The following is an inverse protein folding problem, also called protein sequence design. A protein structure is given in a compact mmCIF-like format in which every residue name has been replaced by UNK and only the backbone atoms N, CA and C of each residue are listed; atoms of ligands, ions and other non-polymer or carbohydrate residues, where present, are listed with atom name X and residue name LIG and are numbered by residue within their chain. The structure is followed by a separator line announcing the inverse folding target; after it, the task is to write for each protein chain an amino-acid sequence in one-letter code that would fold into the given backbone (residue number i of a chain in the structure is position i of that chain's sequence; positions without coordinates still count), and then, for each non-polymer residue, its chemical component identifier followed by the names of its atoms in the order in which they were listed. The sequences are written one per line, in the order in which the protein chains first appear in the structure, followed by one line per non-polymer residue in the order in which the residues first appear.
data_IF_568241777879
#
_entry.id   IF_568241777879
#
_cell.length_a   1.000
_cell.length_b   1.000
_cell.length_c   1.000
_cell.angle_alpha   90.00
_cell.angle_beta   90.00
_cell.angle_gamma   90.00
#
_symmetry.space_group_name_H-M   'P 1'
#
loop_
_entity.id
_entity.type
_entity.pdbx_description
1 polymer ?
#
# COMPACT_ATOMS: atom_id res chain seq x y z
N UNK A 1 -15.24 6.74 17.95
CA UNK A 1 -15.43 5.46 16.75
C UNK A 1 -14.00 4.78 16.85
N UNK A 2 -13.63 3.27 16.84
CA UNK A 2 -12.76 2.55 16.72
C UNK A 2 -11.66 2.76 16.03
N UNK A 3 -11.09 2.67 16.29
CA UNK A 3 -9.04 2.66 15.66
C UNK A 3 -9.40 1.23 14.99
N UNK A 4 -9.45 1.09 14.07
CA UNK A 4 -9.47 -0.66 13.51
C UNK A 4 -8.10 -0.68 12.99
N UNK A 5 -7.19 -1.01 14.20
CA UNK A 5 -5.86 -1.33 14.57
C UNK A 5 -5.68 -2.08 12.90
N UNK A 6 -5.20 -1.54 11.81
CA UNK A 6 -4.64 -2.33 10.85
C UNK A 6 -3.45 -3.06 11.21
N UNK A 7 -3.33 -4.03 11.15
CA UNK A 7 -1.81 -4.92 11.89
C UNK A 7 -1.61 -5.25 10.35
N UNK A 8 -1.31 -4.44 8.93
CA UNK A 8 -0.65 -4.37 7.71
C UNK A 8 0.84 -4.44 8.05
N UNK A 9 1.69 -5.13 7.33
CA UNK A 9 2.94 -4.73 7.44
C UNK A 9 3.39 -5.05 5.75
N UNK A 10 4.98 -4.73 5.77
CA UNK A 10 5.46 -4.37 4.33
C UNK A 10 5.78 -6.12 4.33
N UNK A 11 5.19 -6.78 3.09
CA UNK A 11 5.62 -8.06 2.70
C UNK A 11 6.99 -8.18 1.60
N UNK A 12 7.95 -8.51 1.39
CA UNK A 12 8.95 -8.64 0.58
C UNK A 12 8.01 -9.78 -0.49
N UNK A 13 7.98 -9.52 -1.76
CA UNK A 13 7.49 -10.90 -2.55
C UNK A 13 8.73 -11.31 -3.59
N UNK A 14 9.14 -10.28 -4.08
CA UNK A 14 10.62 -10.27 -5.11
C UNK A 14 11.76 -9.53 -3.87
N UNK A 15 12.68 -10.74 -4.15
CA UNK A 15 14.10 -10.58 -3.62
C UNK A 15 14.98 -10.65 -4.78
N UNK A 16 16.41 -10.01 -4.53
CA UNK A 16 17.41 -9.99 -5.52
C UNK A 16 18.37 -10.50 -4.61
N UNK A 17 18.50 -11.85 -4.77
CA UNK A 17 19.66 -12.96 -4.07
C UNK A 17 21.05 -12.38 -5.26
N UNK A 18 22.02 -12.21 -4.06
CA UNK A 18 23.52 -12.27 -4.77
C UNK A 18 23.48 -10.96 -5.79
N UNK A 19 22.89 -9.94 -6.19
CA UNK A 19 23.07 -9.23 -6.86
C UNK A 19 22.44 -9.75 -8.86
N UNK A 20 21.99 -10.58 -8.81
CA UNK A 20 21.96 -11.79 -10.04
C UNK A 20 20.60 -12.10 -10.22
N UNK A 21 20.13 -13.05 -9.32
CA UNK A 21 18.55 -13.81 -9.45
C UNK A 21 17.69 -13.51 -8.73
N UNK A 22 16.59 -13.39 -9.49
CA UNK A 22 15.39 -12.63 -8.36
C UNK A 22 14.47 -14.21 -7.77
N UNK A 23 14.29 -14.34 -6.69
CA UNK A 23 13.43 -14.67 -6.06
C UNK A 23 12.03 -14.12 -6.04
N UNK A 24 10.60 -15.03 -5.99
CA UNK A 24 9.33 -14.84 -5.81
C UNK A 24 8.65 -15.50 -4.72
N UNK A 25 8.79 -15.06 -3.42
CA UNK A 25 7.75 -15.59 -2.43
C UNK A 25 6.39 -15.51 -2.82
N UNK A 26 6.07 -16.57 -3.39
CA UNK A 26 4.70 -16.87 -4.09
C UNK A 26 3.46 -17.25 -2.53
N UNK A 27 4.43 -18.02 -1.65
CA UNK A 27 3.66 -18.22 -0.49
C UNK A 27 2.81 -17.23 0.44
N UNK A 28 3.99 -16.12 0.37
CA UNK A 28 3.89 -14.74 0.68
C UNK A 28 2.71 -14.08 0.20
N UNK A 29 2.82 -14.21 -1.39
CA UNK A 29 1.63 -13.40 -2.23
C UNK A 29 0.34 -14.11 -2.08
N UNK A 30 0.44 -15.69 -2.10
CA UNK A 30 -0.92 -16.31 -2.02
C UNK A 30 -1.85 -16.10 -0.41
N UNK A 31 -0.92 -15.83 0.42
CA UNK A 31 -1.57 -15.56 1.64
C UNK A 31 -2.49 -14.19 1.76
N UNK A 32 -2.03 -13.57 0.76
CA UNK A 32 -1.99 -12.12 1.04
C UNK A 32 -3.38 -12.01 -0.09
N UNK A 33 -3.20 -12.50 -1.62
CA UNK A 33 -4.37 -12.43 -2.43
C UNK A 33 -5.25 -13.61 -2.62
N UNK A 34 -5.31 -14.65 -2.33
CA UNK A 34 -6.17 -15.87 -1.62
C UNK A 34 -6.55 -16.11 -0.58
N UNK A 35 -6.93 -14.70 0.49
CA UNK A 35 -7.37 -14.57 1.40
C UNK A 35 -8.87 -15.24 0.91
N UNK A 36 -9.50 -15.48 2.04
CA UNK A 36 -11.07 -15.93 1.55
C UNK A 36 -11.75 -14.03 1.45
N UNK A 37 -11.62 -13.32 2.01
CA UNK A 37 -12.49 -12.06 1.97
C UNK A 37 -12.26 -11.50 0.78
N UNK A 38 -11.07 -11.61 0.02
CA UNK A 38 -10.43 -10.78 -0.77
C UNK A 38 -10.55 -11.48 -2.62
N UNK A 39 -10.35 -13.18 -2.60
CA UNK A 39 -9.65 -13.88 -3.62
C UNK A 39 -10.53 -13.89 -4.43
N UNK A 40 -11.95 -13.21 -4.46
CA UNK A 40 -13.19 -13.66 -5.71
C UNK A 40 -13.13 -11.96 -5.83
N UNK A 41 -12.83 -10.40 -5.40
CA UNK A 41 -12.80 -9.40 -5.56
C UNK A 41 -11.90 -9.40 -6.87
N UNK A 42 -12.58 -8.21 -7.87
CA UNK A 42 -11.56 -7.61 -8.64
C UNK A 42 -10.22 -6.77 -7.92
N UNK A 43 -9.18 -7.21 -8.60
CA UNK A 43 -7.90 -6.47 -8.29
C UNK A 43 -7.41 -5.15 -8.89
N UNK A 44 -7.32 -3.98 -8.15
CA UNK A 44 -6.26 -3.12 -8.21
C UNK A 44 -5.23 -2.95 -7.70
N UNK A 45 -4.08 -2.90 -8.91
CA UNK A 45 -3.09 -2.87 -8.08
C UNK A 45 -2.48 -1.33 -8.31
N UNK A 46 -1.42 -0.45 -7.24
CA UNK A 46 -1.12 0.57 -7.38
C UNK A 46 0.35 0.15 -6.96
N UNK A 47 1.24 0.76 -8.00
CA UNK A 47 2.50 0.27 -7.88
C UNK A 47 3.29 1.68 -8.00
N UNK A 48 4.40 1.84 -7.28
CA UNK A 48 5.40 3.11 -7.11
C UNK A 48 6.79 2.60 -7.35
N UNK A 49 7.37 2.93 -8.83
CA UNK A 49 8.86 2.51 -9.27
C UNK A 49 9.64 4.18 -9.64
N UNK A 50 10.69 3.70 -9.75
CA UNK A 50 11.54 4.87 -9.83
C UNK A 50 12.73 5.16 -8.90
N UNK A 51 13.67 5.98 -9.34
CA UNK A 51 14.89 6.28 -8.88
C UNK A 51 15.32 5.94 -7.71
N UNK A 52 16.28 5.41 -7.24
CA UNK A 52 16.93 5.28 -5.65
C UNK A 52 16.62 6.67 -5.10
N UNK A 53 16.17 6.88 -3.72
CA UNK A 53 15.84 8.04 -2.81
C UNK A 53 14.71 8.89 -3.71
N UNK A 54 13.89 8.76 -4.17
CA UNK A 54 13.12 9.68 -4.73
C UNK A 54 11.86 9.50 -3.77
N UNK A 55 11.92 8.92 -2.61
CA UNK A 55 10.38 9.10 -1.62
C UNK A 55 9.66 8.04 -1.74
N UNK A 56 9.58 7.06 -2.26
CA UNK A 56 8.85 6.20 -2.60
C UNK A 56 7.93 5.98 -1.71
N UNK A 57 8.65 5.21 -0.99
CA UNK A 57 8.50 4.70 0.26
C UNK A 57 7.24 5.70 0.98
N UNK A 58 7.70 6.56 1.37
CA UNK A 58 6.85 8.36 1.53
C UNK A 58 5.68 8.09 1.11
N UNK A 59 5.70 8.30 -0.08
CA UNK A 59 4.36 8.23 -0.78
C UNK A 59 3.37 7.41 -0.69
N UNK A 60 4.00 6.15 -0.58
CA UNK A 60 3.53 4.87 -0.39
C UNK A 60 2.42 4.92 1.22
N UNK A 61 2.94 5.34 2.18
CA UNK A 61 2.85 5.63 3.40
C UNK A 61 1.59 6.57 3.29
N UNK A 62 1.48 7.60 2.32
CA UNK A 62 0.00 8.67 2.72
C UNK A 62 -1.07 7.60 1.72
N UNK A 63 -0.40 6.46 0.67
CA UNK A 63 -2.24 6.26 0.45
C UNK A 63 -2.34 5.13 1.59
N UNK A 64 -1.48 4.63 1.94
CA UNK A 64 -1.62 3.43 3.57
C UNK A 64 -2.67 4.51 4.07
N UNK A 65 -2.11 5.71 4.56
CA UNK A 65 -2.42 6.32 5.65
C UNK A 65 -4.35 6.56 5.46
N UNK A 66 -4.87 7.11 3.80
CA UNK A 66 -5.74 7.41 2.98
C UNK A 66 -6.79 6.41 3.21
N UNK A 67 -5.88 4.57 3.03
CA UNK A 67 -6.52 3.54 3.33
C UNK A 67 -7.23 3.33 4.60
N UNK A 68 -6.33 3.43 5.42
CA UNK A 68 -6.76 3.28 6.82
C UNK A 68 -7.74 3.98 7.47
N UNK A 69 -7.28 5.38 7.49
CA UNK A 69 -8.78 6.32 7.28
C UNK A 69 -9.92 5.98 7.12
N UNK A 70 -9.95 4.76 6.01
CA UNK A 70 -11.31 4.56 5.72
C UNK A 70 -11.75 5.55 4.47
N UNK A 71 -10.62 5.94 3.68
CA UNK A 71 -11.05 7.06 2.33
C UNK A 71 -11.89 8.36 2.98
N UNK A 72 -11.67 8.32 4.13
CA UNK A 72 -12.34 10.03 4.56
C UNK A 72 -11.92 11.18 3.66
N UNK A 73 -12.19 12.33 4.26
CA UNK A 73 -11.68 13.45 3.29
C UNK A 73 -10.93 14.19 4.07
N UNK A 74 -11.32 13.94 5.11
CA UNK A 74 -9.95 14.45 6.60
C UNK A 74 -8.95 13.51 6.85
N UNK A 75 -8.66 12.84 6.08
CA UNK A 75 -7.35 11.94 6.70
C UNK A 75 -6.01 12.86 6.23
N UNK A 76 -6.11 13.85 6.38
CA UNK A 76 -4.36 14.56 6.21
C UNK A 76 -5.05 15.73 7.54
N UNK A 77 -5.95 15.61 8.34
CA UNK A 77 -6.00 16.99 9.68
C UNK A 77 -5.13 16.76 10.65
N UNK A 78 -5.04 15.36 11.31
CA UNK A 78 -3.71 15.18 12.45
C UNK A 78 -2.45 15.51 11.43
N UNK A 79 -1.86 16.36 11.91
CA UNK A 79 -0.73 17.11 11.22
C UNK A 79 0.48 16.34 12.41
N UNK A 80 0.30 15.92 13.43
CA UNK A 80 0.76 15.45 14.39
C UNK A 80 1.06 14.39 14.66
N UNK A 81 0.15 13.40 13.42
CA UNK A 81 -0.08 11.94 13.42
C UNK A 81 1.21 11.40 12.66
N UNK A 82 2.07 10.05 12.95
CA UNK A 82 3.36 9.83 12.27
C UNK A 82 2.91 8.96 11.06
N UNK A 83 3.96 9.65 10.00
CA UNK A 83 3.85 8.92 8.88
C UNK A 83 4.16 6.96 9.14
N UNK A 84 3.07 5.64 9.18
CA UNK A 84 3.88 4.52 9.30
C UNK A 84 3.60 3.45 8.13
N UNK A 85 4.14 2.80 8.11
CA UNK A 85 3.89 1.77 6.75
C UNK A 85 5.25 1.00 6.43
N UNK A 86 5.55 1.32 5.04
CA UNK A 86 6.83 0.70 4.72
C UNK A 86 7.93 1.20 5.03
N UNK A 87 9.17 0.94 5.61
CA UNK A 87 10.40 1.44 5.99
C UNK A 87 10.41 2.61 5.00
N UNK A 88 11.22 3.88 5.76
CA UNK A 88 11.30 5.09 5.04
C UNK A 88 12.05 5.63 5.75
N UNK A 89 13.67 6.35 5.34
CA UNK A 89 14.10 7.31 6.18
C UNK A 89 14.83 8.67 4.97
N UNK A 90 15.14 9.69 5.44
CA UNK A 90 16.03 10.28 4.70
C UNK A 90 17.44 10.13 4.87
N UNK A 91 18.42 10.43 4.27
CA UNK A 91 20.14 10.10 3.79
C UNK A 91 19.96 9.36 2.96
N UNK A 92 21.16 8.80 2.00
CA UNK A 92 21.40 8.47 0.70
C UNK A 92 21.80 6.96 1.00
N UNK A 93 21.97 6.73 1.93
CA UNK A 93 21.78 4.66 2.41
C UNK A 93 20.73 3.87 1.53
N UNK A 94 20.71 3.03 1.11
CA UNK A 94 19.43 1.70 0.57
C UNK A 94 18.83 1.40 1.25
N UNK A 95 17.37 1.38 1.27
CA UNK A 95 16.61 0.99 2.02
C UNK A 95 15.25 0.14 1.62
N UNK A 96 15.11 0.16 0.20
CA UNK A 96 14.10 -0.78 -0.48
C UNK A 96 15.23 -1.49 -1.28
N UNK A 97 14.69 -3.15 -1.79
CA UNK A 97 15.53 -3.86 -2.42
C UNK A 97 14.39 -4.83 -3.19
N UNK A 98 14.38 -4.67 -4.13
CA UNK A 98 13.16 -5.50 -4.69
C UNK A 98 11.79 -5.47 -5.06
N UNK A 99 10.30 -5.81 -4.91
CA UNK A 99 9.15 -5.19 -4.46
C UNK A 99 8.87 -5.78 -3.56
N UNK A 100 8.17 -5.13 -2.64
CA UNK A 100 7.49 -5.21 -1.46
C UNK A 100 5.94 -5.01 -1.53
N UNK A 101 4.81 -5.36 -1.22
CA UNK A 101 3.44 -5.43 -1.47
C UNK A 101 2.63 -5.19 0.41
N UNK A 102 1.96 -4.45 0.59
CA UNK A 102 1.26 -4.73 1.90
C UNK A 102 0.56 -5.54 1.99
N UNK A 103 0.57 -6.78 3.01
CA UNK A 103 0.13 -7.39 3.59
C UNK A 103 -1.61 -7.61 4.22
N UNK A 104 -1.91 -6.33 3.72
CA UNK A 104 -3.60 -6.45 3.51
C UNK A 104 -4.47 -5.47 2.65
N UNK A 105 -5.13 -6.25 2.09
CA UNK A 105 -5.75 -5.53 1.14
C UNK A 105 -6.81 -4.80 1.19
N UNK A 106 -7.19 -3.88 0.64
CA UNK A 106 -7.88 -3.04 1.24
C UNK A 106 -9.09 -2.88 0.02
N UNK A 107 -10.50 -3.08 0.98
CA UNK A 107 -11.40 -3.84 -0.31
C UNK A 107 -12.30 -1.69 -0.39
N UNK A 108 -12.72 -1.31 -1.61
CA UNK A 108 -13.39 -0.15 -1.64
C UNK A 108 -14.80 -0.56 -2.09
N UNK A 109 -15.64 0.12 -1.55
CA UNK A 109 -16.87 -0.04 -1.93
C UNK A 109 -17.57 0.75 -2.59
N UNK A 110 -16.79 2.21 -2.92
CA UNK A 110 -17.51 3.13 -4.09
C UNK A 110 -16.93 2.95 -5.36
N UNK A 111 -17.53 2.45 -6.09
CA UNK A 111 -17.91 2.73 -7.58
C UNK A 111 -18.32 4.20 -7.63
N UNK A 112 -17.54 4.94 -7.59
CA UNK A 112 -17.83 6.42 -8.51
C UNK A 112 -19.10 6.10 -9.30
N UNK A 113 -20.32 6.53 -8.71
CA UNK A 113 -21.67 6.96 -9.23
C UNK A 113 -21.17 7.92 -9.80
N UNK A 114 -20.49 8.74 -10.71
CA UNK A 114 -20.81 9.98 -10.96
C UNK A 114 -22.13 10.31 -11.67
N UNK A 115 -22.33 11.47 -10.46
CA UNK A 115 -23.69 11.53 -10.33
C UNK A 115 -24.11 12.35 -11.81
N UNK A 116 -25.19 11.70 -12.35
CA UNK A 116 -25.58 12.37 -13.49
C UNK A 116 -26.53 13.49 -13.37
N UNK A 117 -26.13 14.82 -12.76
CA UNK A 117 -26.54 16.02 -12.52
C UNK A 117 -25.43 17.43 -12.80
N UNK A 118 -26.08 18.59 -13.11
CA UNK A 118 -26.72 18.66 -14.06
C UNK A 118 -26.61 19.10 -15.45
N UNK A 119 -27.92 18.90 -16.22
CA UNK A 119 -28.15 19.71 -16.76
C UNK A 119 -28.86 21.04 -16.20
N UNK A 120 -28.35 22.48 -16.25
CA UNK A 120 -29.34 23.96 -16.62
C UNK A 120 -28.15 24.79 -17.63
#
# INVERSE_FOLDING_TARGET
MAHRGNNGRPVQIVQLEGGKRFSLDISGLEKILLADHVKDLPVVVVSVAGKFREGKSFLLNFFLRYFMNGTQANWMDDANAKLEGFSWRGGSERETTGIFVWSEVFVVSEFITASPTGMV
#
